data_IF_326761271203
#
_entry.id   IF_326761271203
#
_cell.length_a   1.000
_cell.length_b   1.000
_cell.length_c   1.000
_cell.angle_alpha   90.00
_cell.angle_beta   90.00
_cell.angle_gamma   90.00
#
_symmetry.space_group_name_H-M   'P 1'
#
loop_
_entity.id
_entity.type
_entity.pdbx_description
1 polymer ?
#
# COMPACT_ATOMS: atom_id res chain seq x y z
N UNK A 1 27.17 15.75 4.47
CA UNK A 1 26.40 16.42 4.38
C UNK A 1 25.56 15.46 4.24
N UNK A 2 24.50 15.23 4.79
CA UNK A 2 23.15 14.42 4.38
C UNK A 2 22.22 14.75 3.55
N UNK A 3 21.98 14.56 2.03
CA UNK A 3 21.27 15.18 1.32
C UNK A 3 20.03 13.72 1.54
N UNK A 4 18.75 14.56 1.84
CA UNK A 4 17.49 14.47 2.04
C UNK A 4 17.17 14.90 0.34
N UNK A 5 16.80 13.47 -0.62
CA UNK A 5 16.17 13.72 -2.03
C UNK A 5 14.80 12.93 -1.25
N UNK A 6 13.96 14.13 -1.31
CA UNK A 6 12.18 14.24 -1.70
C UNK A 6 11.98 13.11 -3.08
N UNK A 7 11.89 12.00 -3.35
CA UNK A 7 11.25 11.32 -4.85
C UNK A 7 9.76 11.32 -4.38
N UNK A 8 9.10 11.98 -5.59
CA UNK A 8 7.53 12.23 -6.03
C UNK A 8 7.21 11.38 -6.71
N UNK A 9 6.99 10.16 -6.63
CA UNK A 9 6.29 9.43 -8.16
C UNK A 9 5.14 9.34 -8.09
N UNK A 10 4.16 10.26 -8.84
CA UNK A 10 2.97 10.04 -9.20
C UNK A 10 2.60 8.58 -9.87
N UNK A 11 1.76 8.02 -9.56
CA UNK A 11 1.03 6.63 -10.54
C UNK A 11 -0.47 6.75 -10.51
N UNK A 12 -0.76 6.85 -11.91
CA UNK A 12 -2.29 6.53 -11.81
C UNK A 12 -2.70 5.31 -12.52
N UNK A 13 -3.89 4.79 -11.70
CA UNK A 13 -4.11 3.59 -11.46
C UNK A 13 -5.44 2.93 -12.10
N UNK A 14 -5.96 3.07 -13.30
CA UNK A 14 -7.06 2.65 -13.57
C UNK A 14 -8.05 1.46 -13.45
N UNK A 15 -9.05 1.68 -12.95
CA UNK A 15 -9.98 0.19 -13.32
C UNK A 15 -9.81 0.35 -10.96
N UNK A 16 -9.25 1.02 -10.56
CA UNK A 16 -9.72 0.36 -9.14
C UNK A 16 -10.82 0.77 -8.17
N UNK A 17 -11.02 -0.08 -7.74
CA UNK A 17 -12.13 -0.47 -7.12
C UNK A 17 -12.19 -0.79 -5.29
N UNK A 18 -11.18 -0.92 -4.98
CA UNK A 18 -11.14 -1.09 -3.12
C UNK A 18 -9.34 -1.02 -2.91
N UNK A 19 -9.27 -0.30 -2.00
CA UNK A 19 -7.57 -0.16 -1.31
C UNK A 19 -8.22 -0.86 0.04
N UNK A 20 -6.74 -1.99 0.03
CA UNK A 20 -6.69 -2.48 1.20
C UNK A 20 -5.14 -2.58 1.77
N UNK A 21 -5.49 -2.20 2.98
CA UNK A 21 -4.17 -1.71 3.80
C UNK A 21 -4.12 -2.70 5.00
N UNK A 22 -2.65 -3.91 4.60
CA UNK A 22 -2.75 -4.89 5.74
C UNK A 22 -2.26 -3.67 6.96
N UNK A 23 -2.23 -4.99 8.34
CA UNK A 23 -1.59 -4.70 9.38
C UNK A 23 0.21 -4.41 9.32
N UNK A 24 0.48 -3.58 10.15
CA UNK A 24 1.85 -2.72 10.25
C UNK A 24 2.50 -4.52 11.02
N UNK A 25 3.49 -5.30 10.48
CA UNK A 25 3.89 -6.79 10.48
C UNK A 25 5.45 -6.15 11.26
N UNK A 26 6.42 -6.79 12.51
CA UNK A 26 7.56 -7.07 12.25
C UNK A 26 8.18 -8.03 11.56
N UNK A 27 8.72 -7.57 10.93
CA UNK A 27 9.86 -8.75 9.91
C UNK A 27 10.51 -8.79 11.00
N UNK A 28 11.62 -10.39 11.29
CA UNK A 28 12.19 -10.63 12.39
C UNK A 28 13.33 -10.38 11.51
N UNK A 29 13.29 -11.00 10.21
CA UNK A 29 14.48 -11.14 9.55
C UNK A 29 15.08 -9.37 8.92
N UNK A 30 14.84 -8.83 8.69
CA UNK A 30 15.22 -7.44 8.31
C UNK A 30 15.33 -6.41 10.01
N UNK A 31 14.20 -6.87 10.98
CA UNK A 31 14.26 -6.12 11.96
C UNK A 31 13.15 -5.04 11.61
N UNK A 32 12.57 -5.20 10.30
CA UNK A 32 11.67 -3.65 10.17
C UNK A 32 10.62 -3.91 10.15
N UNK A 33 9.45 -2.96 10.41
CA UNK A 33 7.84 -3.02 9.88
C UNK A 33 7.86 -2.95 9.25
N UNK A 34 6.82 -3.81 8.60
CA UNK A 34 6.04 -4.11 7.21
C UNK A 34 4.70 -4.17 6.96
N UNK A 35 4.47 -3.18 5.96
CA UNK A 35 2.95 -2.90 5.52
C UNK A 35 2.95 -2.83 3.93
N UNK A 36 1.72 -3.25 3.56
CA UNK A 36 1.05 -3.55 1.66
C UNK A 36 0.08 -2.35 2.12
N UNK A 37 -0.16 -1.72 0.71
CA UNK A 37 -0.99 -0.97 0.13
C UNK A 37 -1.88 -1.88 -0.86
N UNK A 38 -2.65 -2.53 -1.24
CA UNK A 38 -2.92 -3.05 -2.24
C UNK A 38 -4.73 -2.32 -2.66
N UNK A 39 -4.21 -2.27 -4.16
CA UNK A 39 -5.04 -2.00 -5.24
C UNK A 39 -5.99 -2.52 -5.87
N UNK A 40 -6.90 -3.33 -5.78
CA UNK A 40 -7.65 -3.87 -6.30
C UNK A 40 -8.59 -3.68 -6.95
N UNK A 41 -8.90 -4.43 -8.24
CA UNK A 41 -9.95 -3.67 -9.44
C UNK A 41 -9.89 -4.45 -10.37
N UNK A 42 -10.71 -3.52 -11.56
CA UNK A 42 -10.77 -4.37 -12.92
C UNK A 42 -9.84 -5.21 -13.52
N UNK A 43 -9.88 -6.58 -14.05
CA UNK A 43 -11.18 -6.91 -14.17
C UNK A 43 -11.29 -8.18 -12.96
N UNK A 44 -12.33 -8.31 -12.72
CA UNK A 44 -12.79 -9.14 -11.56
C UNK A 44 -12.24 -10.80 -12.12
N UNK A 45 -12.05 -11.66 -10.86
CA UNK A 45 -11.55 -12.75 -11.15
C UNK A 45 -13.20 -13.95 -11.71
N UNK A 46 -12.51 -14.95 -11.49
CA UNK A 46 -13.48 -15.96 -12.23
C UNK A 46 -14.60 -15.72 -10.99
N UNK A 47 -14.51 -15.89 -10.00
CA UNK A 47 -15.30 -15.85 -8.72
C UNK A 47 -15.82 -14.49 -8.41
N UNK A 48 -15.61 -13.15 -9.15
CA UNK A 48 -16.20 -12.18 -9.05
C UNK A 48 -15.67 -11.02 -7.89
N UNK A 49 -14.22 -11.50 -7.64
CA UNK A 49 -13.52 -10.38 -6.91
C UNK A 49 -12.77 -9.41 -7.36
N UNK A 50 -12.24 -8.47 -6.98
CA UNK A 50 -11.55 -7.50 -7.34
C UNK A 50 -10.34 -8.36 -7.30
N UNK A 51 -9.54 -8.17 -8.97
CA UNK A 51 -8.08 -8.35 -8.99
C UNK A 51 -7.11 -7.45 -8.12
N UNK A 52 -6.16 -7.93 -8.12
CA UNK A 52 -4.50 -7.48 -7.53
C UNK A 52 -3.88 -6.41 -9.05
N UNK A 53 -3.93 -5.01 -8.94
CA UNK A 53 -3.61 -4.41 -9.77
C UNK A 53 -2.17 -3.51 -9.51
N UNK A 54 -1.83 -3.17 -8.21
CA UNK A 54 -0.58 -2.71 -7.70
C UNK A 54 -0.42 -3.27 -5.79
N UNK A 55 0.39 -3.67 -5.83
CA UNK A 55 1.14 -3.59 -4.24
C UNK A 55 2.57 -3.31 -4.04
N UNK A 56 1.99 -1.78 -3.27
CA UNK A 56 3.12 -1.41 -2.54
C UNK A 56 3.63 -2.21 -1.12
N UNK A 57 4.99 -2.44 -1.45
CA UNK A 57 5.08 -2.46 0.33
C UNK A 57 6.13 -1.54 0.87
N UNK A 58 5.29 -0.80 2.15
CA UNK A 58 6.30 -0.02 2.62
C UNK A 58 7.12 -1.10 3.95
N UNK A 59 8.18 -0.25 3.96
CA UNK A 59 9.25 -0.94 4.97
C UNK A 59 9.68 0.37 6.46
N UNK A 60 9.79 0.50 7.55
CA UNK A 60 10.43 0.97 8.07
C UNK A 60 10.84 0.64 9.58
N UNK A 61 12.14 1.39 9.92
CA UNK A 61 12.43 1.04 11.58
C UNK A 61 11.23 0.67 12.67
N UNK A 62 10.21 2.03 12.58
CA UNK A 62 9.43 2.83 13.33
C UNK A 62 7.88 1.83 12.84
N UNK A 63 7.22 1.57 13.52
CA UNK A 63 5.55 0.91 13.09
C UNK A 63 4.66 2.38 12.64
N UNK A 64 4.89 2.80 13.49
CA UNK A 64 4.08 4.60 13.33
C UNK A 64 4.42 5.31 12.09
N UNK A 65 5.65 5.14 11.17
CA UNK A 65 5.93 6.01 9.71
C UNK A 65 5.08 4.92 9.25
N UNK A 66 4.97 4.08 9.36
CA UNK A 66 3.73 2.96 8.11
C UNK A 66 2.48 3.69 8.42
N UNK A 67 2.35 4.93 8.90
CA UNK A 67 0.95 5.17 8.86
C UNK A 67 0.10 5.17 7.57
N UNK A 68 -1.37 4.74 6.96
CA UNK A 68 -1.67 4.93 5.75
C UNK A 68 -2.66 5.67 5.45
N UNK A 69 -3.32 6.82 5.43
CA UNK A 69 -4.56 7.07 5.10
C UNK A 69 -5.19 7.10 3.99
N UNK A 70 -6.05 6.09 4.30
CA UNK A 70 -7.34 6.13 2.81
C UNK A 70 -8.32 7.37 2.75
N UNK A 71 -9.06 7.55 2.31
CA UNK A 71 -9.86 8.61 2.36
C UNK A 71 -11.34 7.47 2.63
N UNK A 72 -11.77 8.00 3.52
CA UNK A 72 -13.33 7.32 3.64
C UNK A 72 -14.32 7.77 2.82
N UNK A 73 -14.78 7.00 1.63
CA UNK A 73 -15.83 7.55 1.10
C UNK A 73 -17.45 7.46 1.64
N UNK A 74 -17.38 8.47 2.30
CA UNK A 74 -19.05 8.70 2.58
C UNK A 74 -19.78 8.50 1.22
N UNK A 75 -20.38 7.29 1.20
CA UNK A 75 -21.54 7.80 0.22
C UNK A 75 -22.35 8.35 0.64
#
# INVERSE_FOLDING_TARGET
>A
MTTVAIDIQKITIDGTRQIVVTDAVLDTETNQFVRAVRFLGEPYDSNGQPTLRLEVQLRSENRSDLNVTVPSSTF
#
